data_IF_805899662289
#
_entry.id   IF_805899662289
#
_cell.length_a   1.000
_cell.length_b   1.000
_cell.length_c   1.000
_cell.angle_alpha   90.00
_cell.angle_beta   90.00
_cell.angle_gamma   90.00
#
_symmetry.space_group_name_H-M   'P 1'
#
loop_
_entity.id
_entity.type
_entity.pdbx_description
1 polymer ?
#
# COMPACT_ATOMS: atom_id res chain seq x y z
N UNK A 1 19.43 -2.09 -0.17
CA UNK A 1 18.07 -1.41 0.11
C UNK A 1 17.55 -1.41 -1.54
N UNK A 2 18.28 -2.37 -2.32
CA UNK A 2 16.85 -2.07 -3.40
C UNK A 2 16.01 -3.50 -3.12
N UNK A 3 14.62 -3.21 -2.71
CA UNK A 3 13.58 -4.16 -2.65
C UNK A 3 12.68 -4.11 -1.33
N UNK A 4 13.56 -3.26 -0.09
CA UNK A 4 12.33 -2.92 0.86
C UNK A 4 11.60 -2.63 0.56
N UNK A 5 11.24 -1.46 -0.41
CA UNK A 5 9.93 -0.39 -0.60
C UNK A 5 8.78 -1.66 -1.09
N UNK A 6 9.40 -3.00 -1.47
CA UNK A 6 8.32 -3.69 -1.84
C UNK A 6 7.48 -4.50 -0.56
N UNK A 7 8.44 -4.63 0.12
CA UNK A 7 7.84 -5.22 1.50
C UNK A 7 7.10 -4.02 2.05
N UNK A 8 7.48 -2.69 2.25
CA UNK A 8 6.29 -2.06 2.78
C UNK A 8 5.53 -1.31 1.78
N UNK A 9 5.26 -1.53 0.63
CA UNK A 9 3.85 -2.21 0.12
C UNK A 9 3.38 -3.42 0.76
N UNK A 10 3.82 -4.32 0.51
CA UNK A 10 3.21 -5.57 0.94
C UNK A 10 2.49 -5.37 2.83
N UNK A 11 3.12 -4.08 3.68
CA UNK A 11 2.86 -3.98 4.50
C UNK A 11 0.58 -3.19 4.66
N UNK A 12 1.21 -2.56 3.50
CA UNK A 12 0.18 -1.16 2.97
C UNK A 12 -0.88 -1.72 2.49
N UNK A 13 -0.78 -3.03 1.53
CA UNK A 13 -1.88 -3.69 1.47
C UNK A 13 -2.35 -4.78 2.44
N UNK A 14 -1.87 -4.96 3.47
CA UNK A 14 -2.32 -5.51 4.83
C UNK A 14 -2.90 -4.47 5.41
N UNK A 15 -2.20 -3.47 5.67
CA UNK A 15 -3.03 -2.14 6.67
C UNK A 15 -4.60 -2.09 5.81
N UNK A 16 -4.75 -1.59 4.56
CA UNK A 16 -5.66 -1.44 3.83
C UNK A 16 -6.97 -2.30 3.93
N UNK A 17 -6.77 -3.72 4.19
CA UNK A 17 -7.43 -4.87 4.02
C UNK A 17 -8.01 -5.02 5.82
N UNK A 18 -7.07 -4.75 6.61
CA UNK A 18 -6.99 -5.24 7.97
C UNK A 18 -8.23 -3.76 8.52
N UNK A 19 -7.87 -2.44 8.25
CA UNK A 19 -7.99 -0.90 8.61
C UNK A 19 -8.78 -0.33 7.44
N UNK A 20 -10.08 -0.68 6.39
CA UNK A 20 -10.61 -0.21 5.65
C UNK A 20 -11.34 1.09 6.20
N UNK A 21 -11.84 0.97 7.25
CA UNK A 21 -12.03 2.68 7.83
C UNK A 21 -10.96 3.46 8.43
N UNK A 22 -9.75 3.04 8.54
CA UNK A 22 -9.07 3.66 8.91
C UNK A 22 -8.73 5.43 8.39
N UNK A 23 -8.53 6.36 9.06
CA UNK A 23 -8.14 7.59 8.61
C UNK A 23 -6.58 7.77 8.73
N UNK A 24 -5.56 7.93 8.00
CA UNK A 24 -4.30 8.41 8.03
C UNK A 24 -3.91 10.23 7.47
N UNK A 25 -3.63 10.75 8.41
CA UNK A 25 -3.14 11.89 8.24
C UNK A 25 -2.28 11.78 6.96
N UNK A 26 -2.74 13.28 6.23
CA UNK A 26 -1.78 13.53 4.74
C UNK A 26 -1.84 14.80 5.17
N UNK A 27 -0.51 15.78 4.73
CA UNK A 27 -0.34 17.10 4.50
C UNK A 27 -0.34 17.33 3.04
N UNK A 28 -1.54 18.07 2.97
CA UNK A 28 -2.26 18.74 1.61
C UNK A 28 -1.12 20.21 1.90
N UNK A 29 -0.28 20.34 1.07
CA UNK A 29 0.84 21.55 0.06
C UNK A 29 1.69 21.62 1.66
N UNK A 30 2.10 21.16 2.24
CA UNK A 30 2.90 21.39 3.08
C UNK A 30 2.39 22.09 4.63
N UNK A 31 1.00 22.38 4.62
CA UNK A 31 0.39 23.58 5.12
C UNK A 31 -1.07 22.87 6.08
N UNK A 32 -1.75 21.98 5.06
CA UNK A 32 -3.24 21.54 5.68
C UNK A 32 -2.94 20.06 6.20
N UNK A 33 -2.84 19.53 7.23
CA UNK A 33 -3.28 18.59 8.20
C UNK A 33 -4.77 18.10 7.42
N UNK A 34 -4.84 16.76 6.98
CA UNK A 34 -6.38 16.51 6.66
C UNK A 34 -6.35 14.88 6.61
N UNK A 35 -7.35 13.81 7.18
CA UNK A 35 -7.75 12.78 8.01
C UNK A 35 -8.84 12.38 6.93
N UNK A 36 -7.79 11.83 5.65
CA UNK A 36 -8.45 10.90 4.55
C UNK A 36 -8.81 9.77 5.03
N UNK A 37 -9.83 8.79 4.55
CA UNK A 37 -9.72 7.27 4.61
C UNK A 37 -9.16 6.69 4.19
N UNK A 38 -7.84 5.79 4.27
CA UNK A 38 -6.43 4.72 4.36
C UNK A 38 -6.86 4.14 3.22
N UNK A 39 -8.09 3.47 1.92
CA UNK A 39 -8.48 3.07 1.08
C UNK A 39 -8.18 4.42 0.23
N UNK A 40 -8.51 5.25 0.19
CA UNK A 40 -8.38 6.56 -0.85
C UNK A 40 -7.49 6.81 -1.05
N UNK A 41 -6.34 6.99 -0.14
CA UNK A 41 -4.88 7.72 -0.45
C UNK A 41 -3.79 6.24 -0.56
N UNK A 42 -4.19 5.29 0.18
CA UNK A 42 -3.11 3.91 0.00
C UNK A 42 -3.88 3.26 -1.40
N UNK A 43 -4.95 3.11 -2.03
CA UNK A 43 -5.54 2.80 -3.08
C UNK A 43 -4.93 3.90 -4.09
N UNK A 44 -5.32 5.55 -4.06
CA UNK A 44 -4.77 5.99 -5.03
C UNK A 44 -3.36 6.00 -5.23
N UNK A 45 -2.47 6.30 -3.95
CA UNK A 45 -1.21 5.98 -4.34
C UNK A 45 -0.91 4.60 -5.02
N UNK A 46 -1.36 3.14 -4.68
CA UNK A 46 -1.38 2.16 -5.61
C UNK A 46 -1.94 2.72 -7.33
N UNK A 47 -2.64 2.89 -7.43
CA UNK A 47 -3.05 3.87 -8.81
C UNK A 47 -2.20 4.48 -9.66
N UNK A 48 -1.23 5.37 -8.46
CA UNK A 48 -0.46 5.75 -8.91
C UNK A 48 0.91 5.41 -9.74
N UNK A 49 1.05 4.78 -8.65
CA UNK A 49 2.26 3.30 -9.39
C UNK A 49 1.99 2.29 -9.97
N UNK A 50 0.63 2.10 -10.88
CA UNK A 50 0.15 1.35 -11.97
C UNK A 50 0.61 2.62 -13.45
N UNK A 51 0.31 3.64 -13.39
CA UNK A 51 -0.26 5.14 -13.59
C UNK A 51 1.12 5.06 -14.39
N UNK A 52 2.33 5.71 -13.29
CA UNK A 52 3.57 5.27 -13.73
C UNK A 52 4.34 4.62 -14.26
N UNK A 53 3.86 2.97 -13.85
CA UNK A 53 4.27 1.55 -14.88
C UNK A 53 4.20 1.77 -15.99
N UNK A 54 2.56 2.32 -16.77
CA UNK A 54 2.28 2.37 -17.67
C UNK A 54 3.26 3.65 -18.46
N UNK A 55 3.50 4.85 -17.66
CA UNK A 55 4.02 5.79 -18.87
C UNK A 55 5.83 5.51 -18.78
N UNK A 56 6.02 4.68 -17.88
CA UNK A 56 7.68 5.00 -18.12
C UNK A 56 8.42 4.80 -19.07
N UNK A 57 9.26 5.52 -19.27
CA UNK A 57 9.91 5.09 -20.72
C UNK A 57 11.35 5.33 -20.33
N UNK A 58 11.81 4.33 -20.63
CA UNK A 58 13.50 3.52 -20.91
C UNK A 58 14.41 4.76 -20.61
N UNK A 59 14.38 6.05 -20.57
CA UNK A 59 15.12 7.23 -20.87
C UNK A 59 15.98 7.62 -19.84
N UNK A 60 17.04 6.53 -18.94
CA UNK A 60 17.98 6.85 -18.68
C UNK A 60 18.00 6.76 -16.94
N UNK A 61 16.74 7.57 -16.40
CA UNK A 61 16.49 7.94 -15.19
C UNK A 61 16.67 6.89 -14.26
N UNK A 62 16.27 7.15 -12.68
CA UNK A 62 16.47 6.55 -11.73
C UNK A 62 15.18 5.84 -12.02
N UNK A 63 15.36 4.37 -12.57
CA UNK A 63 14.06 3.65 -12.62
C UNK A 63 13.72 2.89 -11.44
N UNK A 64 12.13 3.90 -10.40
CA UNK A 64 11.50 3.23 -9.34
C UNK A 64 11.42 1.69 -9.79
N UNK A 65 11.37 1.10 -9.40
CA UNK A 65 10.57 -0.71 -9.37
C UNK A 65 8.96 -1.05 -9.07
N UNK A 66 8.58 0.21 -10.01
CA UNK A 66 6.77 -0.21 -9.84
C UNK A 66 6.42 -1.50 -9.37
N UNK A 67 6.82 -2.46 -10.47
CA UNK A 67 6.44 -3.70 -10.02
C UNK A 67 6.93 -4.34 -8.89
N UNK A 68 7.93 -4.12 -8.14
CA UNK A 68 8.10 -4.32 -7.07
C UNK A 68 6.82 -3.92 -5.95
N UNK A 69 6.69 -2.78 -6.02
CA UNK A 69 5.35 -2.11 -5.59
C UNK A 69 4.41 -2.96 -5.47
N UNK A 70 3.61 -2.34 -6.54
CA UNK A 70 2.54 -3.49 -7.30
C UNK A 70 2.50 -4.78 -6.79
N UNK A 71 3.51 -5.71 -6.72
CA UNK A 71 3.76 -7.34 -6.68
C UNK A 71 3.59 -7.15 -4.97
N UNK A 72 4.30 -6.46 -4.72
CA UNK A 72 4.14 -6.04 -2.99
C UNK A 72 3.09 -6.10 -1.83
N UNK A 73 2.25 -4.95 -2.92
CA UNK A 73 0.98 -4.80 -2.24
C UNK A 73 -0.01 -5.92 -2.82
N UNK A 74 0.02 -6.63 -3.75
CA UNK A 74 -0.91 -7.89 -3.77
C UNK A 74 -0.38 -9.00 -2.89
N UNK A 75 0.66 -9.30 -2.65
CA UNK A 75 1.38 -9.99 -2.18
C UNK A 75 0.96 -10.19 -0.57
N UNK A 76 0.95 -8.29 -0.06
CA UNK A 76 0.56 -7.96 1.46
C UNK A 76 -1.35 -8.41 1.64
N UNK A 77 -1.49 -8.30 0.60
CA UNK A 77 -3.11 -8.13 0.74
C UNK A 77 -3.51 -9.07 0.48
N UNK A 78 -3.52 -10.38 -0.68
CA UNK A 78 -3.72 -11.51 -1.08
C UNK A 78 -3.05 -12.03 0.07
N UNK A 79 -1.97 -12.62 1.19
CA UNK A 79 -1.86 -12.83 2.07
C UNK A 79 -2.47 -12.87 3.29
N UNK A 80 -3.03 -11.53 3.82
CA UNK A 80 -3.44 -10.98 4.68
C UNK A 80 -5.16 -11.97 4.74
N UNK A 81 -5.46 -11.91 3.69
CA UNK A 81 -6.91 -12.62 3.18
C UNK A 81 -6.70 -13.91 3.19
N UNK A 82 -5.99 -14.70 2.86
CA UNK A 82 -6.01 -15.92 3.25
C UNK A 82 -5.72 -16.44 4.89
N UNK A 83 -5.07 -15.36 5.42
CA UNK A 83 -4.79 -15.84 7.20
C UNK A 83 -6.37 -15.42 7.91
N UNK A 84 -6.80 -13.89 7.15
CA UNK A 84 -7.44 -12.95 8.22
C UNK A 84 -8.11 -13.92 9.44
N UNK A 85 -9.08 -14.99 8.84
CA UNK A 85 -9.82 -15.89 9.53
C UNK A 85 -9.06 -16.38 10.75
N UNK A 86 -8.31 -16.66 10.82
CA UNK A 86 -7.31 -17.41 11.80
C UNK A 86 -6.90 -16.24 12.91
N UNK A 87 -6.88 -15.12 12.35
CA UNK A 87 -6.26 -13.57 12.95
C UNK A 87 -7.59 -13.56 14.12
N UNK A 88 -8.46 -13.39 13.70
CA UNK A 88 -9.34 -13.15 14.36
C UNK A 88 -9.67 -14.55 15.70
N UNK A 89 -9.82 -15.71 15.01
CA UNK A 89 -10.13 -15.96 16.22
C UNK A 89 -9.33 -16.22 17.32
N UNK A 90 -8.06 -15.72 17.25
CA UNK A 90 -6.69 -15.70 18.73
C UNK A 90 -7.03 -14.55 18.78
N UNK A 91 -7.94 -13.39 18.08
CA UNK A 91 -7.63 -12.08 19.25
C UNK A 91 -9.07 -12.53 19.78
N UNK A 92 -10.09 -13.48 19.43
CA UNK A 92 -11.28 -13.72 20.73
C UNK A 92 -11.13 -14.58 21.66
N UNK A 93 -10.36 -15.05 21.69
CA UNK A 93 -9.84 -15.98 23.28
C UNK A 93 -8.81 -15.69 23.52
N UNK A 94 -8.33 -14.03 24.17
CA UNK A 94 -7.51 -13.25 24.68
C UNK A 94 -8.20 -12.03 25.55
#
# INVERSE_FOLDING_TARGET
LIGASGAVSGIIGAYVMLFPKARVWILLFMRLPLRIGAVWVLGGWLALQVVSLLMSSNDGEVQVAWWAHIGGFVAGFGLTFAIRRRLWLRMGDA
#
